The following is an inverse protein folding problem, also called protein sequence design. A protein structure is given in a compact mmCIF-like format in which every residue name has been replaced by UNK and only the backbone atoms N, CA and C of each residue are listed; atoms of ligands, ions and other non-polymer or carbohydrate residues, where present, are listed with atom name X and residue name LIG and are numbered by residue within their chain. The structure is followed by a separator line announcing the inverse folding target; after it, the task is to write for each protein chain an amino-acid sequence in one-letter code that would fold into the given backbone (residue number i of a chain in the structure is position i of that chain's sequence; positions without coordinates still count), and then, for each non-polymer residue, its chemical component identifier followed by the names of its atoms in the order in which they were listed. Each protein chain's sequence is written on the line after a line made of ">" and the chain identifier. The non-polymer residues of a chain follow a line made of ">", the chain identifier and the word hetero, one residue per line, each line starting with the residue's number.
data_IF_741179328973
#
_entry.id   IF_741179328973
#
_cell.length_a   1.000
_cell.length_b   1.000
_cell.length_c   1.000
_cell.angle_alpha   90.00
_cell.angle_beta   90.00
_cell.angle_gamma   90.00
#
_symmetry.space_group_name_H-M   'P 1'
#
loop_
_entity.id
_entity.type
_entity.pdbx_description
1 polymer ?
#
# COMPACT_ATOMS: atom_id res chain seq x y z
N UNK A 1 0.34 -7.27 9.44
CA UNK A 1 0.97 -7.39 8.74
C UNK A 1 1.49 -7.00 7.28
N UNK A 2 2.67 -6.07 7.03
CA UNK A 2 2.78 -5.53 5.65
C UNK A 2 4.13 -6.79 4.98
N UNK A 3 3.91 -6.59 3.60
CA UNK A 3 4.76 -7.44 2.59
C UNK A 3 5.24 -6.78 1.79
N UNK A 4 7.20 -6.94 1.66
CA UNK A 4 8.04 -6.04 1.33
C UNK A 4 9.08 -6.77 0.61
N UNK A 5 8.71 -6.66 -0.89
CA UNK A 5 9.70 -7.47 -1.83
C UNK A 5 11.37 -6.83 -1.90
N UNK A 6 11.46 -5.79 -1.79
CA UNK A 6 12.74 -5.17 -1.59
C UNK A 6 12.86 -5.78 -0.60
N UNK A 7 12.63 -6.28 0.71
CA UNK A 7 13.20 -6.71 2.32
C UNK A 7 13.52 -7.79 2.16
N UNK A 8 13.68 -8.36 3.30
CA UNK A 8 14.52 -9.46 3.42
C UNK A 8 13.84 -10.30 3.36
N UNK A 9 13.87 -12.24 3.06
CA UNK A 9 13.36 -12.86 2.61
C UNK A 9 12.23 -13.31 3.27
N UNK A 10 12.06 -12.81 4.97
CA UNK A 10 10.83 -13.17 5.65
C UNK A 10 9.54 -12.41 5.65
N UNK A 11 9.91 -10.59 4.46
CA UNK A 11 9.35 -9.87 4.48
C UNK A 11 8.17 -10.07 3.55
N UNK A 12 9.01 -11.06 2.45
CA UNK A 12 8.71 -11.50 1.04
C UNK A 12 7.86 -12.69 0.94
N UNK A 13 7.78 -13.87 1.92
CA UNK A 13 7.55 -14.85 1.98
C UNK A 13 6.27 -15.64 2.86
N UNK A 14 5.53 -16.82 2.45
CA UNK A 14 4.60 -17.36 3.32
C UNK A 14 4.77 -17.20 4.25
N UNK A 15 6.18 -17.83 4.92
CA UNK A 15 6.60 -18.24 6.37
C UNK A 15 6.55 -17.48 7.30
N UNK A 16 7.74 -16.18 6.04
CA UNK A 16 7.56 -15.12 7.06
C UNK A 16 6.20 -14.08 7.52
N UNK A 17 5.09 -14.47 6.54
CA UNK A 17 3.59 -14.02 7.04
C UNK A 17 2.94 -14.34 8.31
N UNK A 18 3.31 -16.03 8.17
CA UNK A 18 2.58 -16.79 9.32
C UNK A 18 3.76 -16.80 10.59
N UNK A 19 4.96 -17.06 10.54
CA UNK A 19 5.31 -16.24 11.92
C UNK A 19 5.34 -14.93 12.31
N UNK A 20 4.98 -13.98 11.60
CA UNK A 20 4.39 -12.89 12.42
C UNK A 20 2.91 -12.46 13.01
N UNK A 21 2.36 -13.44 12.19
CA UNK A 21 0.90 -13.05 12.48
C UNK A 21 0.70 -14.15 13.69
N UNK A 22 1.47 -15.53 13.60
CA UNK A 22 1.29 -16.54 15.05
C UNK A 22 1.94 -15.61 16.17
N UNK A 23 3.75 -15.35 15.40
CA UNK A 23 3.62 -14.53 17.13
C UNK A 23 3.18 -13.08 17.70
N UNK A 24 1.89 -12.40 16.43
CA UNK A 24 1.47 -11.07 17.12
C UNK A 24 0.39 -11.93 18.28
N UNK A 25 -0.69 -12.88 17.33
CA UNK A 25 -1.81 -13.12 18.08
C UNK A 25 -0.77 -14.06 19.57
N UNK A 26 0.38 -14.38 19.38
CA UNK A 26 0.78 -15.56 20.89
C UNK A 26 0.89 -14.25 21.86
N UNK A 27 1.86 -13.25 21.13
CA UNK A 27 2.65 -11.99 22.05
C UNK A 27 1.27 -11.06 22.85
N UNK A 28 0.21 -11.18 21.77
CA UNK A 28 -0.64 -10.05 22.46
C UNK A 28 -1.50 -11.05 23.61
N UNK A 29 -2.31 -12.39 23.94
CA UNK A 29 -2.43 -12.81 25.24
C UNK A 29 -1.85 -14.12 25.42
N UNK A 30 -1.47 -14.05 25.91
CA UNK A 30 -0.29 -14.87 27.41
C UNK A 30 -1.20 -16.72 27.58
N UNK A 31 -2.86 -16.54 27.31
CA UNK A 31 -3.46 -17.46 27.37
C UNK A 31 -3.57 -18.35 26.54
N UNK A 32 -3.49 -17.31 25.15
CA UNK A 32 -3.78 -18.27 24.15
C UNK A 32 -2.46 -18.67 23.89
N UNK A 33 -1.09 -18.44 24.58
CA UNK A 33 0.01 -19.31 24.00
C UNK A 33 0.12 -20.18 25.21
N UNK A 34 -0.57 -20.00 26.29
CA UNK A 34 -0.33 -21.29 27.48
C UNK A 34 -1.24 -22.17 26.88
N UNK A 35 -2.12 -22.16 26.33
CA UNK A 35 -3.43 -23.02 25.76
C UNK A 35 -2.95 -23.66 24.95
N UNK A 36 -2.32 -22.96 23.81
CA UNK A 36 -1.60 -23.66 22.24
C UNK A 36 -0.37 -24.77 22.44
N UNK A 37 0.43 -24.28 23.72
CA UNK A 37 1.51 -24.91 24.43
C UNK A 37 1.11 -26.35 24.43
N UNK A 38 0.31 -26.19 25.52
CA UNK A 38 -0.54 -27.49 26.66
C UNK A 38 -0.96 -28.26 25.21
N UNK A 39 -1.49 -27.95 24.02
CA UNK A 39 -1.81 -28.84 22.88
C UNK A 39 -1.05 -28.78 22.26
N UNK A 40 0.52 -28.20 21.75
CA UNK A 40 1.54 -28.72 20.98
C UNK A 40 2.36 -28.13 21.78
N UNK A 41 3.10 -28.97 22.41
CA UNK A 41 4.32 -29.00 23.50
C UNK A 41 5.65 -29.15 22.67
N UNK A 42 5.54 -29.72 21.54
CA UNK A 42 6.46 -29.25 20.72
C UNK A 42 7.40 -27.80 20.59
N UNK A 43 6.03 -26.92 20.47
CA UNK A 43 6.23 -25.22 20.51
C UNK A 43 7.40 -24.66 21.77
N UNK A 44 7.84 -25.71 22.66
CA UNK A 44 8.21 -24.96 23.66
C UNK A 44 9.84 -25.34 23.40
N UNK A 45 9.94 -25.66 22.61
CA UNK A 45 11.34 -25.90 21.74
C UNK A 45 12.00 -25.12 20.30
N UNK A 46 10.74 -24.29 20.11
CA UNK A 46 11.35 -22.98 18.92
C UNK A 46 11.41 -22.01 19.31
N UNK A 47 13.01 -21.21 18.99
CA UNK A 47 13.63 -20.30 19.77
C UNK A 47 13.55 -19.03 18.62
N UNK A 48 13.77 -19.96 17.48
CA UNK A 48 14.31 -18.82 16.20
C UNK A 48 13.22 -19.41 15.24
N UNK A 49 12.96 -18.17 13.92
CA UNK A 49 11.65 -18.34 12.72
C UNK A 49 12.61 -19.98 11.72
N UNK A 50 14.49 -20.33 12.17
CA UNK A 50 14.40 -21.02 11.04
C UNK A 50 14.24 -22.40 11.90
N UNK A 51 13.80 -23.03 13.42
CA UNK A 51 13.00 -24.20 13.71
C UNK A 51 11.52 -24.33 13.23
N UNK A 52 11.58 -23.29 12.60
CA UNK A 52 10.11 -23.62 12.41
C UNK A 52 10.01 -24.24 10.47
N UNK A 53 8.83 -25.39 10.18
CA UNK A 53 8.69 -25.04 8.67
C UNK A 53 7.14 -24.45 8.58
N UNK A 54 7.38 -24.01 7.50
CA UNK A 54 5.68 -23.39 6.80
C UNK A 54 4.93 -24.11 7.47
N UNK A 55 4.78 -25.45 7.39
CA UNK A 55 3.61 -26.58 7.53
C UNK A 55 3.48 -26.41 9.32
N UNK A 56 4.27 -26.68 9.90
CA UNK A 56 4.19 -26.32 11.58
C UNK A 56 3.34 -24.97 11.52
N UNK A 57 3.84 -23.63 11.01
CA UNK A 57 3.06 -22.65 11.10
C UNK A 57 1.91 -22.51 10.70
N UNK A 58 1.31 -23.23 9.47
CA UNK A 58 0.01 -23.55 8.86
C UNK A 58 -0.85 -24.19 9.94
N UNK A 59 -0.14 -25.29 10.57
CA UNK A 59 -1.04 -25.90 11.24
C UNK A 59 -1.53 -25.53 12.84
N UNK A 60 -0.48 -24.72 12.75
CA UNK A 60 -0.29 -24.22 14.39
C UNK A 60 -1.07 -22.77 14.22
N UNK A 61 -1.02 -22.00 13.29
CA UNK A 61 -2.08 -20.91 13.41
C UNK A 61 -3.38 -21.53 12.87
N UNK A 62 -3.94 -22.55 11.75
CA UNK A 62 -5.21 -23.10 11.92
C UNK A 62 -5.43 -23.44 13.30
N UNK A 63 -5.46 -24.48 14.14
CA UNK A 63 -5.37 -24.86 15.16
C UNK A 63 -6.23 -23.62 16.29
N UNK A 64 -4.99 -22.78 16.50
CA UNK A 64 -5.07 -21.61 17.24
C UNK A 64 -6.74 -20.66 16.55
N UNK A 65 -6.92 -20.60 15.25
CA UNK A 65 -7.96 -20.20 15.06
C UNK A 65 -9.47 -20.54 15.28
N UNK A 66 -9.44 -21.91 15.30
CA UNK A 66 -10.28 -23.03 15.32
C UNK A 66 -10.55 -23.32 16.54
N UNK A 67 -9.67 -23.35 17.91
CA UNK A 67 -9.71 -23.79 19.42
C UNK A 67 -10.36 -21.91 19.90
N UNK A 68 -10.29 -20.93 18.66
CA UNK A 68 -10.04 -19.09 19.50
C UNK A 68 -11.28 -19.09 19.92
N UNK A 69 -11.49 -18.48 21.05
CA UNK A 69 -12.62 -18.34 21.45
C UNK A 69 -13.00 -16.67 21.12
N UNK A 70 -12.06 -15.86 20.00
CA UNK A 70 -12.13 -14.86 19.87
C UNK A 70 -12.16 -14.75 18.43
N UNK A 71 -12.76 -13.67 18.07
CA UNK A 71 -12.90 -13.42 16.19
C UNK A 71 -11.53 -12.54 16.29
N UNK A 72 -10.40 -13.10 15.54
CA UNK A 72 -9.50 -12.10 14.84
C UNK A 72 -9.36 -11.47 13.69
N UNK A 73 -9.05 -10.13 13.90
CA UNK A 73 -9.20 -9.54 12.17
C UNK A 73 -7.31 -9.37 11.75
N UNK A 74 -7.27 -10.06 10.65
CA UNK A 74 -6.18 -10.20 9.90
C UNK A 74 -6.05 -8.84 8.74
N UNK A 75 -5.08 -8.09 8.88
CA UNK A 75 -4.90 -6.83 7.79
C UNK A 75 -3.84 -7.64 7.17
N UNK A 76 -3.52 -7.85 6.23
CA UNK A 76 -2.51 -7.91 5.08
C UNK A 76 -2.47 -6.58 4.01
N UNK A 77 -1.12 -6.23 4.33
CA UNK A 77 -1.23 -4.70 3.12
C UNK A 77 0.27 -5.86 2.22
N UNK A 78 0.01 -5.33 0.76
CA UNK A 78 0.74 -5.26 -0.09
C UNK A 78 0.99 -7.04 -0.72
N UNK A 79 -0.05 -7.64 -0.41
CA UNK A 79 -0.23 -9.08 -1.33
C UNK A 79 0.77 -9.33 -2.45
N UNK A 80 0.27 -8.63 -3.39
CA UNK A 80 1.39 -8.37 -4.68
C UNK A 80 3.01 -8.45 -4.54
N UNK A 81 2.99 -7.98 -3.53
CA UNK A 81 4.87 -8.53 -3.38
C UNK A 81 5.51 -9.53 -2.46
N UNK A 82 4.81 -10.42 -2.11
CA UNK A 82 4.97 -12.09 -2.31
C UNK A 82 6.39 -12.26 -3.24
N UNK A 83 7.24 -13.08 -3.04
CA UNK A 83 8.32 -13.41 -4.01
C UNK A 83 8.11 -14.81 -4.25
N UNK A 84 7.36 -15.66 -3.09
CA UNK A 84 7.24 -16.98 -3.34
C UNK A 84 7.62 -17.73 -5.27
N UNK A 85 8.08 -18.84 -5.88
CA UNK A 85 8.16 -19.00 -6.83
C UNK A 85 7.18 -19.13 -8.07
N UNK A 86 6.90 -18.74 -8.88
CA UNK A 86 6.25 -18.62 -10.11
C UNK A 86 5.25 -19.23 -10.38
N UNK A 87 5.65 -20.79 -9.83
CA UNK A 87 4.89 -22.10 -9.83
C UNK A 87 4.04 -22.74 -8.96
N UNK A 88 4.46 -22.32 -7.60
CA UNK A 88 4.18 -23.05 -6.15
C UNK A 88 3.80 -22.18 -5.31
N UNK A 89 3.86 -20.22 -5.42
CA UNK A 89 3.94 -19.80 -3.98
C UNK A 89 2.85 -18.58 -4.46
N UNK A 90 2.33 -18.52 -5.23
CA UNK A 90 0.95 -18.14 -5.60
C UNK A 90 0.11 -18.89 -5.13
N UNK A 91 0.18 -20.01 -5.79
CA UNK A 91 -0.95 -20.85 -5.88
C UNK A 91 -1.66 -21.36 -3.90
N UNK A 92 0.20 -21.54 -3.59
CA UNK A 92 -0.12 -21.74 -2.04
C UNK A 92 -0.78 -20.91 -1.11
N UNK A 93 -0.30 -19.56 -1.53
CA UNK A 93 -0.51 -17.82 -0.83
C UNK A 93 -2.36 -18.24 -1.22
N UNK A 94 -2.56 -18.22 -2.38
CA UNK A 94 -4.23 -18.19 -2.36
C UNK A 94 -4.53 -19.31 -1.50
N UNK A 95 -4.35 -20.59 -1.85
CA UNK A 95 -5.26 -21.48 -0.41
C UNK A 95 -5.00 -21.43 0.47
N UNK A 96 -3.83 -20.38 1.11
CA UNK A 96 -3.82 -20.50 2.57
C UNK A 96 -4.81 -19.44 2.97
N UNK A 97 -5.17 -17.93 2.24
CA UNK A 97 -5.96 -16.70 2.02
C UNK A 97 -7.65 -18.00 1.92
N UNK A 98 -7.60 -18.74 1.17
CA UNK A 98 -8.89 -19.11 0.94
C UNK A 98 -9.18 -20.06 2.26
N UNK A 99 -8.55 -20.65 2.59
CA UNK A 99 -8.56 -21.38 4.15
C UNK A 99 -8.91 -20.39 5.44
N UNK A 100 -8.26 -19.29 5.18
CA UNK A 100 -8.26 -18.32 6.27
C UNK A 100 -9.89 -17.98 6.12
N UNK A 101 -10.54 -17.73 4.99
CA UNK A 101 -11.78 -16.91 4.25
C UNK A 101 -12.97 -17.95 5.09
N UNK A 102 -12.58 -19.04 5.01
CA UNK A 102 -13.35 -19.95 5.45
C UNK A 102 -13.52 -20.59 7.32
N UNK A 103 -12.88 -20.05 7.87
CA UNK A 103 -12.54 -20.08 9.41
C UNK A 103 -13.53 -18.88 9.79
N UNK A 104 -14.59 -19.53 10.37
CA UNK A 104 -15.28 -18.84 11.52
C UNK A 104 -15.13 -17.68 12.17
N UNK A 105 -14.09 -17.89 12.92
CA UNK A 105 -13.12 -16.84 13.92
C UNK A 105 -12.17 -15.91 13.15
N UNK A 106 -12.59 -15.97 12.24
CA UNK A 106 -11.48 -15.01 11.53
C UNK A 106 -12.01 -14.16 10.42
N UNK A 107 -11.75 -12.51 10.36
CA UNK A 107 -12.28 -11.75 9.17
C UNK A 107 -10.73 -11.55 8.52
N UNK A 108 -10.09 -11.73 7.24
CA UNK A 108 -9.17 -11.29 6.52
C UNK A 108 -9.33 -9.92 5.82
N UNK A 109 -8.74 -8.85 6.03
CA UNK A 109 -8.47 -7.75 4.84
C UNK A 109 -7.42 -7.60 4.18
N UNK A 110 -7.07 -7.56 2.51
CA UNK A 110 -6.13 -7.74 2.22
C UNK A 110 -6.21 -6.31 0.99
N UNK A 111 -4.95 -5.98 1.52
CA UNK A 111 -4.26 -4.76 -0.17
C UNK A 111 -3.62 -5.30 -1.19
N UNK A 112 -4.01 -4.93 -2.12
CA UNK A 112 -2.88 -5.41 -3.55
C UNK A 112 -2.98 -4.33 -4.21
N UNK A 113 -1.65 -4.78 -5.56
CA UNK A 113 -1.62 -3.83 -6.41
C UNK A 113 -2.78 -4.87 -7.89
N UNK A 114 -3.56 -4.45 -8.27
CA UNK A 114 -4.55 -4.99 -9.35
C UNK A 114 -4.03 -6.08 -10.45
N UNK A 115 -3.06 -6.96 -9.78
CA UNK A 115 -2.52 -7.98 -11.10
C UNK A 115 -3.47 -8.86 -11.36
N UNK A 116 -3.43 -9.14 -12.22
CA UNK A 116 -4.58 -10.22 -13.07
C UNK A 116 -4.77 -11.60 -12.58
N UNK A 117 -3.88 -11.93 -11.99
CA UNK A 117 -3.25 -13.28 -11.15
C UNK A 117 -4.24 -12.85 -10.18
N UNK A 118 -3.99 -12.45 -8.95
CA UNK A 118 -4.55 -11.90 -7.82
C UNK A 118 -5.71 -11.16 -8.11
N UNK A 119 -6.58 -10.57 -8.97
CA UNK A 119 -7.26 -9.85 -9.16
C UNK A 119 -8.56 -10.68 -9.59
N UNK A 120 -8.21 -12.33 -10.46
CA UNK A 120 -8.74 -13.26 -10.38
C UNK A 120 -9.82 -14.09 -9.22
N UNK A 121 -9.26 -14.19 -8.26
CA UNK A 121 -9.11 -14.70 -7.07
C UNK A 121 -10.14 -13.99 -6.03
N UNK A 122 -9.44 -12.54 -6.09
CA UNK A 122 -9.70 -11.77 -4.89
C UNK A 122 -10.90 -10.92 -5.20
N UNK A 123 -11.54 -11.22 -6.81
CA UNK A 123 -12.48 -10.75 -7.11
C UNK A 123 -13.73 -11.73 -6.89
N UNK A 124 -14.09 -12.51 -6.03
CA UNK A 124 -14.96 -13.65 -5.53
C UNK A 124 -15.37 -13.05 -4.14
N UNK A 125 -14.56 -11.89 -3.84
CA UNK A 125 -15.15 -11.29 -2.25
C UNK A 125 -15.42 -10.02 -2.22
N UNK A 126 -16.01 -9.23 -1.47
CA UNK A 126 -16.10 -7.89 -1.31
C UNK A 126 -14.74 -6.77 -1.74
N UNK A 127 -14.85 -6.24 -2.78
CA UNK A 127 -13.93 -5.43 -2.73
C UNK A 127 -13.92 -4.13 -2.95
N UNK A 128 -12.99 -3.11 -2.52
CA UNK A 128 -13.08 -1.66 -1.99
C UNK A 128 -11.75 -1.09 -3.32
N UNK A 129 -12.26 -0.73 -4.19
CA UNK A 129 -11.41 0.42 -5.34
C UNK A 129 -10.76 1.32 -4.51
N UNK A 130 -9.89 1.48 -4.46
CA UNK A 130 -9.41 3.45 -3.02
C UNK A 130 -9.73 4.33 -4.41
N UNK A 131 -9.29 4.19 -5.69
CA UNK A 131 -9.08 5.03 -6.72
C UNK A 131 -10.55 5.44 -7.21
N UNK A 132 -11.47 4.68 -6.66
CA UNK A 132 -13.13 5.17 -6.93
C UNK A 132 -13.30 5.84 -6.23
N UNK A 133 -13.05 6.19 -4.76
CA UNK A 133 -13.06 6.49 -3.75
C UNK A 133 -12.83 7.76 -2.88
N UNK A 134 -11.71 8.28 -3.74
CA UNK A 134 -10.99 9.17 -3.29
C UNK A 134 -11.28 9.94 -3.82
N UNK A 135 -12.19 10.52 -5.29
CA UNK A 135 -12.26 11.38 -5.90
C UNK A 135 -12.53 12.74 -5.27
N UNK A 136 -13.78 12.61 -4.38
CA UNK A 136 -14.00 13.60 -3.78
C UNK A 136 -13.38 14.15 -3.00
N UNK A 137 -12.50 13.73 -2.03
CA UNK A 137 -11.18 14.45 -1.46
C UNK A 137 -10.09 14.92 -2.56
N UNK A 138 -9.85 14.38 -3.34
CA UNK A 138 -8.94 14.75 -4.17
C UNK A 138 -9.74 16.46 -5.10
N UNK A 139 -10.90 16.67 -5.15
CA UNK A 139 -11.58 17.15 -5.48
C UNK A 139 -11.58 18.59 -4.47
N UNK A 140 -11.79 18.40 -3.15
CA UNK A 140 -11.99 19.27 -2.12
C UNK A 140 -10.42 19.66 -1.97
N UNK A 141 -9.56 19.24 -1.80
CA UNK A 141 -8.03 19.52 -1.78
C UNK A 141 -7.26 20.21 -3.12
N UNK A 142 -7.60 20.10 -4.11
CA UNK A 142 -7.50 20.42 -5.48
C UNK A 142 -8.18 22.01 -5.06
N UNK A 143 -9.62 22.18 -4.53
CA UNK A 143 -10.11 23.21 -4.39
C UNK A 143 -9.64 24.19 -3.55
N UNK A 144 -8.88 23.65 -2.87
CA UNK A 144 -8.83 24.80 -1.30
C UNK A 144 -7.38 25.06 -1.96
N UNK A 145 -6.70 24.00 -2.35
CA UNK A 145 -5.07 24.52 -2.54
C UNK A 145 -5.09 25.48 -3.89
N UNK A 146 -6.13 25.37 -4.80
CA UNK A 146 -5.96 26.40 -5.87
C UNK A 146 -6.46 27.90 -5.13
N UNK A 147 -7.46 28.08 -4.33
CA UNK A 147 -8.23 29.06 -3.52
C UNK A 147 -6.89 29.44 -3.48
N UNK A 148 -6.12 28.77 -2.38
CA UNK A 148 -5.18 29.31 -1.42
C UNK A 148 -3.69 29.92 -2.36
N UNK A 149 -3.61 29.44 -3.21
CA UNK A 149 -2.65 30.19 -4.30
C UNK A 149 -2.99 31.80 -4.96
N UNK A 150 -2.55 32.64 -4.39
CA UNK A 150 -2.71 33.91 -5.02
C UNK A 150 -2.57 34.31 -6.20
N UNK A 151 -3.35 33.76 -7.16
CA UNK A 151 -3.36 34.02 -8.52
C UNK A 151 -4.44 35.21 -9.14
N UNK A 152 -3.92 35.84 -9.97
CA UNK A 152 -4.44 37.19 -10.78
C UNK A 152 -5.39 36.18 -11.67
N UNK A 153 -6.19 35.07 -11.82
CA UNK A 153 -6.29 34.48 -13.02
C UNK A 153 -7.71 34.42 -12.83
N UNK A 154 -8.81 34.68 -13.56
CA UNK A 154 -10.07 35.01 -13.40
C UNK A 154 -10.77 33.59 -12.52
N UNK A 155 -11.73 33.51 -12.38
CA UNK A 155 -12.67 32.54 -11.90
C UNK A 155 -12.68 31.11 -12.75
N UNK A 156 -13.17 31.91 -14.44
CA UNK A 156 -13.39 30.80 -15.30
C UNK A 156 -12.49 29.61 -15.55
N UNK A 157 -11.43 30.69 -15.87
CA UNK A 157 -9.98 29.84 -15.87
C UNK A 157 -9.33 29.04 -14.65
N UNK A 158 -9.45 29.63 -13.44
CA UNK A 158 -9.47 28.83 -12.41
C UNK A 158 -10.40 27.77 -12.30
N UNK A 159 -11.68 27.49 -12.31
CA UNK A 159 -12.82 26.67 -12.11
C UNK A 159 -12.30 25.43 -13.46
N UNK A 160 -11.56 26.00 -14.53
CA UNK A 160 -11.57 24.98 -15.46
C UNK A 160 -10.04 23.73 -15.47
N UNK A 161 -9.22 24.72 -15.09
CA UNK A 161 -7.90 24.20 -14.39
C UNK A 161 -8.40 22.97 -13.13
N UNK A 162 -9.48 23.65 -12.32
CA UNK A 162 -9.63 22.68 -10.96
C UNK A 162 -10.66 21.15 -11.94
N UNK A 163 -11.23 21.66 -12.68
CA UNK A 163 -11.92 20.31 -13.41
C UNK A 163 -11.20 19.63 -14.10
N UNK A 164 -9.84 20.20 -14.81
CA UNK A 164 -8.84 18.88 -15.81
C UNK A 164 -8.28 18.56 -14.43
N UNK A 165 -7.65 19.48 -13.60
CA UNK A 165 -6.94 18.21 -12.28
C UNK A 165 -7.68 17.27 -11.89
N UNK A 166 -8.85 17.73 -11.71
CA UNK A 166 -9.90 16.27 -10.84
C UNK A 166 -10.16 14.85 -11.85
N UNK A 167 -10.14 15.35 -12.76
CA UNK A 167 -10.29 14.56 -13.91
C UNK A 167 -9.16 13.87 -14.28
N UNK A 168 -7.88 14.62 -14.53
CA UNK A 168 -6.60 13.97 -15.08
C UNK A 168 -6.06 13.14 -13.57
N UNK A 169 -6.56 13.24 -12.52
CA UNK A 169 -6.25 12.53 -11.42
C UNK A 169 -6.42 10.62 -11.04
N UNK A 170 -7.20 10.27 -11.79
CA UNK A 170 -7.43 9.27 -11.69
C UNK A 170 -7.54 8.45 -10.66
N UNK A 171 -7.89 9.18 -9.41
CA UNK A 171 -7.91 8.75 -7.98
C UNK A 171 -6.98 8.53 -7.59
N UNK A 172 -5.47 9.41 -8.03
CA UNK A 172 -4.22 9.58 -7.14
C UNK A 172 -3.40 10.74 -6.52
N UNK A 173 -3.68 10.80 -5.62
CA UNK A 173 -3.30 12.15 -4.86
C UNK A 173 -1.88 12.56 -5.02
N UNK A 174 -1.15 11.34 -5.06
CA UNK A 174 0.64 11.97 -5.21
C UNK A 174 0.57 12.55 -6.76
N UNK A 175 -0.46 12.00 -6.98
CA UNK A 175 -0.36 12.96 -8.79
C UNK A 175 -0.82 14.46 -8.52
N UNK A 176 -1.65 14.36 -7.93
CA UNK A 176 -2.57 15.77 -7.10
C UNK A 176 -1.66 16.83 -6.76
N UNK A 177 -0.81 16.58 -5.68
CA UNK A 177 0.05 16.89 -5.67
C UNK A 177 1.33 17.53 -5.81
N UNK A 178 1.33 16.49 -7.06
CA UNK A 178 2.26 17.17 -7.74
C UNK A 178 2.19 18.07 -8.89
N UNK A 179 1.14 18.02 -9.59
CA UNK A 179 0.50 18.79 -10.05
C UNK A 179 0.24 20.42 -9.47
N UNK A 180 -0.12 20.31 -8.14
CA UNK A 180 -0.53 21.81 -7.41
C UNK A 180 0.96 22.29 -7.15
N UNK A 181 2.04 21.38 -6.80
CA UNK A 181 3.30 21.88 -6.55
C UNK A 181 4.06 22.65 -7.81
N UNK A 182 3.63 22.10 -9.02
CA UNK A 182 4.05 22.40 -10.66
C UNK A 182 3.20 23.42 -10.30
N UNK A 183 2.25 23.61 -10.74
CA UNK A 183 1.16 25.20 -11.08
C UNK A 183 2.30 25.98 -10.14
N UNK A 184 1.84 25.65 -8.97
CA UNK A 184 2.69 27.04 -7.95
C UNK A 184 3.73 27.77 -7.86
N UNK A 185 5.02 26.63 -8.93
CA UNK A 185 5.92 27.31 -9.47
C UNK A 185 5.73 28.01 -10.40
N UNK A 186 4.69 27.71 -11.40
CA UNK A 186 4.63 28.28 -12.87
C UNK A 186 4.32 29.85 -12.15
N UNK A 187 3.25 29.74 -11.58
CA UNK A 187 2.39 30.84 -10.76
C UNK A 187 3.20 31.69 -10.50
N UNK A 188 4.43 31.72 -9.77
CA UNK A 188 5.68 31.99 -9.10
C UNK A 188 6.52 32.92 -10.36
N UNK A 189 6.73 31.87 -11.35
CA UNK A 189 7.42 32.46 -13.02
C UNK A 189 6.58 33.28 -13.55
N UNK A 190 5.05 33.64 -13.60
CA UNK A 190 4.18 34.04 -14.13
C UNK A 190 3.94 33.69 -16.03
N UNK A 191 4.05 32.11 -15.56
CA UNK A 191 3.31 31.68 -16.82
C UNK A 191 1.90 31.68 -17.33
N UNK A 192 2.02 32.16 -18.65
CA UNK A 192 0.68 32.01 -18.61
C UNK A 192 -0.20 30.90 -18.65
N UNK A 193 -1.85 31.14 -18.99
CA UNK A 193 -2.57 30.00 -19.11
C UNK A 193 -1.94 28.68 -19.68
N UNK A 194 -1.60 29.14 -21.11
CA UNK A 194 -1.13 27.74 -22.20
C UNK A 194 -0.07 26.74 -21.24
N UNK A 195 0.97 27.61 -21.16
CA UNK A 195 1.81 27.22 -19.80
C UNK A 195 1.78 26.53 -18.57
N UNK A 196 0.04 26.89 -17.75
CA UNK A 196 -0.29 26.12 -16.74
C UNK A 196 -1.11 24.70 -17.31
N UNK A 197 -2.06 25.02 -18.25
CA UNK A 197 -2.41 24.05 -19.00
C UNK A 197 -1.19 22.50 -19.12
N UNK A 198 -0.13 22.74 -20.01
CA UNK A 198 0.71 22.17 -20.50
C UNK A 198 1.95 21.57 -19.06
N UNK A 199 1.64 22.36 -18.09
CA UNK A 199 2.25 22.12 -16.78
C UNK A 199 1.43 20.40 -16.61
N UNK A 200 0.26 20.55 -16.11
CA UNK A 200 -0.43 19.79 -15.69
C UNK A 200 -0.61 18.59 -16.84
N UNK A 201 -0.70 18.91 -18.23
CA UNK A 201 -0.68 18.33 -19.73
C UNK A 201 0.62 17.03 -19.77
N UNK A 202 1.93 17.34 -19.00
CA UNK A 202 2.88 16.78 -18.94
C UNK A 202 2.95 15.90 -17.43
N UNK A 203 2.68 16.17 -16.30
CA UNK A 203 2.76 14.72 -15.38
C UNK A 203 2.18 13.67 -16.04
N UNK A 204 2.98 12.59 -15.52
CA UNK A 204 2.96 11.44 -16.24
C UNK A 204 1.86 10.70 -15.64
N UNK A 205 0.91 10.09 -15.66
CA UNK A 205 -0.28 9.27 -14.78
C UNK A 205 0.15 8.32 -14.11
N UNK A 206 1.60 7.55 -14.59
CA UNK A 206 2.36 6.72 -14.42
C UNK A 206 3.04 6.68 -13.46
N UNK A 207 2.39 5.95 -11.68
CA UNK A 207 3.04 6.33 -10.61
C UNK A 207 4.64 6.03 -10.72
N UNK A 208 5.36 4.86 -11.25
CA UNK A 208 6.42 5.15 -11.15
C UNK A 208 7.44 6.31 -11.88
N UNK A 209 6.60 6.81 -12.87
CA UNK A 209 7.36 7.97 -13.58
C UNK A 209 6.95 9.38 -12.70
N UNK A 210 5.93 9.34 -12.00
CA UNK A 210 5.50 10.22 -11.18
C UNK A 210 7.03 9.78 -9.66
N UNK A 211 7.46 8.76 -9.46
CA UNK A 211 8.41 8.82 -8.53
C UNK A 211 9.62 9.26 -8.97
N UNK A 212 10.12 8.47 -10.42
CA UNK A 212 11.12 8.86 -10.90
C UNK A 212 11.12 10.17 -11.09
N UNK A 213 10.47 11.06 -11.30
CA UNK A 213 10.42 12.58 -11.40
C UNK A 213 10.39 13.40 -10.07
N UNK A 214 10.08 12.96 -9.16
CA UNK A 214 10.21 13.49 -8.04
C UNK A 214 11.74 12.98 -7.50
N UNK A 215 12.17 11.42 -7.70
CA UNK A 215 13.55 11.48 -7.27
C UNK A 215 14.35 12.59 -8.37
N UNK A 216 14.13 12.92 -9.09
CA UNK A 216 14.93 14.24 -10.15
C UNK A 216 14.73 15.10 -9.53
N UNK A 217 13.99 15.86 -9.51
CA UNK A 217 13.59 17.21 -9.02
C UNK A 217 14.75 17.36 -7.17
N UNK A 218 14.00 16.28 -6.84
CA UNK A 218 14.91 16.06 -5.32
C UNK A 218 16.40 16.09 -5.12
N UNK A 219 17.26 15.55 -6.31
CA UNK A 219 18.53 15.20 -6.66
C UNK A 219 19.15 16.76 -7.10
N UNK A 220 18.26 17.53 -8.22
CA UNK A 220 18.11 18.71 -8.58
C UNK A 220 18.60 19.79 -7.45
N UNK A 221 17.57 19.88 -6.83
CA UNK A 221 17.42 20.46 -5.12
C UNK A 221 18.83 20.08 -4.06
N UNK A 222 19.04 18.80 -4.41
CA UNK A 222 20.20 18.47 -3.37
C UNK A 222 21.89 18.58 -4.13
N UNK A 223 21.64 18.93 -5.28
CA UNK A 223 22.90 19.28 -5.96
C UNK A 223 22.89 21.22 -6.40
N UNK A 224 21.88 21.27 -6.06
CA UNK A 224 21.79 22.96 -6.01
C UNK A 224 21.98 23.55 -4.36
N UNK A 225 21.88 22.40 -3.29
CA UNK A 225 22.06 22.50 -1.80
C UNK A 225 23.84 22.59 -1.74
N UNK A 226 24.59 21.43 -2.60
CA UNK A 226 26.48 21.13 -2.54
C UNK A 226 26.84 21.96 -3.24
N UNK A 227 26.46 22.56 -3.95
CA UNK A 227 27.02 24.10 -4.87
C UNK A 227 27.02 25.08 -4.00
N UNK A 228 26.17 25.54 -3.22
CA UNK A 228 25.97 26.33 -2.15
C UNK A 228 27.02 26.32 -0.60
N UNK A 229 26.97 24.91 -0.49
CA UNK A 229 27.96 24.64 0.73
C UNK A 229 29.47 24.48 0.42
N UNK A 230 29.80 24.95 -1.10
CA UNK A 230 31.26 25.13 -1.49
C UNK A 230 32.01 26.16 -1.77
N UNK A 231 30.98 27.30 -1.07
CA UNK A 231 31.66 28.59 -0.30
C UNK A 231 31.99 28.90 0.55
#
# INVERSE_FOLDING_TARGET
>A
HYLWRPGTFMQQSIKGLLCSLLHQVLSEDKRIAMEILERQPFISRKDADTDWTTLELETTLSDLIQNSAFLHLVLLDGLNEIADAPDKGAGRLLGLIDDLFTANQIKVCVSSRPEPALKRVLEKNPMLRIQDLTNGDICLLTRERLAAMDTDLDDDATNNLFKHICEKAEGVFIWVILVLGSLRRGLANYDDMDTLYSRVESLPKDLTKLYKEMWCRMKEDSDLYRRKTVL
#
